data_IF_901160488577
#
_entry.id   IF_901160488577
#
_cell.length_a   1.000
_cell.length_b   1.000
_cell.length_c   1.000
_cell.angle_alpha   90.00
_cell.angle_beta   90.00
_cell.angle_gamma   90.00
#
_symmetry.space_group_name_H-M   'P 1'
#
loop_
_entity.id
_entity.type
_entity.pdbx_description
1 polymer ?
#
# COMPACT_ATOMS: atom_id res chain seq x y z
N UNK A 1 -5.76 9.29 -19.87
CA UNK A 1 -6.05 8.75 -18.58
C UNK A 1 -7.11 7.63 -18.71
N UNK A 2 -6.99 5.94 -18.39
CA UNK A 2 -7.94 5.43 -18.31
C UNK A 2 -8.89 6.15 -16.71
N UNK A 3 -9.94 6.05 -17.14
CA UNK A 3 -11.26 6.18 -15.25
C UNK A 3 -10.55 5.55 -14.26
N UNK A 4 -10.47 4.40 -14.00
CA UNK A 4 -9.38 3.84 -13.28
C UNK A 4 -7.73 4.42 -12.37
N UNK A 5 -7.28 5.44 -13.31
CA UNK A 5 -6.22 6.02 -12.97
C UNK A 5 -6.31 7.21 -11.94
N UNK A 6 -5.68 6.89 -10.81
CA UNK A 6 -5.10 7.82 -9.98
C UNK A 6 -4.58 8.96 -10.03
N UNK A 7 -3.07 8.79 -10.20
CA UNK A 7 -1.90 9.72 -10.08
C UNK A 7 -0.77 8.71 -10.99
N UNK A 8 0.02 9.60 -11.52
CA UNK A 8 0.69 9.15 -12.15
C UNK A 8 2.47 9.86 -11.80
N UNK A 9 3.32 8.77 -11.55
CA UNK A 9 5.12 9.69 -11.16
C UNK A 9 5.37 9.48 -12.17
N UNK A 10 6.92 9.83 -12.26
CA UNK A 10 8.01 9.37 -13.36
C UNK A 10 7.94 7.91 -13.86
N UNK A 11 8.04 7.18 -12.97
CA UNK A 11 8.12 5.71 -13.65
C UNK A 11 6.53 4.69 -13.55
N UNK A 12 5.64 5.07 -12.86
CA UNK A 12 4.68 4.77 -12.51
C UNK A 12 3.18 5.18 -12.72
N UNK A 13 2.42 4.24 -12.66
CA UNK A 13 0.56 4.75 -13.03
C UNK A 13 0.31 3.70 -11.87
N UNK A 14 -0.49 4.47 -10.83
CA UNK A 14 -1.23 3.71 -10.04
C UNK A 14 -2.67 3.70 -10.15
N UNK A 15 -3.45 2.86 -10.21
CA UNK A 15 -4.75 2.80 -10.86
C UNK A 15 -5.46 2.05 -9.82
N UNK A 16 -7.12 2.18 -10.01
CA UNK A 16 -8.14 0.96 -9.51
C UNK A 16 -7.95 -0.30 -9.99
N UNK A 17 -8.17 -1.24 -9.38
CA UNK A 17 -8.41 -2.62 -9.90
C UNK A 17 -9.73 -2.51 -10.62
N UNK A 18 -9.67 -3.78 -11.44
CA UNK A 18 -11.04 -4.42 -11.73
C UNK A 18 -11.17 -6.02 -11.85
N UNK A 19 -12.13 -6.49 -11.50
CA UNK A 19 -12.40 -8.26 -11.12
C UNK A 19 -11.20 -9.39 -11.61
N UNK A 20 -11.18 -8.73 -13.01
CA UNK A 20 -10.58 -9.45 -14.51
C UNK A 20 -9.30 -9.54 -14.01
N UNK A 21 -8.51 -8.61 -13.48
CA UNK A 21 -7.28 -8.83 -12.94
C UNK A 21 -7.03 -9.12 -11.43
N UNK A 22 -7.89 -10.18 -10.82
CA UNK A 22 -7.44 -10.71 -9.66
C UNK A 22 -6.10 -11.89 -9.89
N UNK A 23 -5.91 -12.64 -10.82
CA UNK A 23 -4.80 -13.29 -11.05
C UNK A 23 -3.87 -12.47 -10.92
N UNK A 24 -3.15 -11.29 -11.05
CA UNK A 24 -2.81 -10.70 -11.55
C UNK A 24 -2.17 -10.17 -9.67
N UNK A 25 -3.36 -10.21 -8.55
CA UNK A 25 -2.90 -10.28 -7.38
C UNK A 25 -2.62 -11.69 -6.58
N UNK A 26 -3.35 -12.47 -6.99
CA UNK A 26 -2.84 -13.75 -6.31
C UNK A 26 -1.80 -14.42 -7.22
N UNK A 27 -1.16 -13.73 -8.14
CA UNK A 27 0.48 -13.88 -8.36
C UNK A 27 1.33 -13.24 -7.70
N UNK A 28 0.74 -12.00 -6.98
CA UNK A 28 1.68 -11.33 -6.42
C UNK A 28 1.58 -11.85 -4.55
N UNK A 29 0.51 -12.40 -4.14
CA UNK A 29 0.55 -12.77 -2.58
C UNK A 29 0.47 -14.21 -2.66
N UNK A 30 0.49 -15.17 -3.38
CA UNK A 30 0.71 -16.07 -3.63
C UNK A 30 2.77 -16.38 -3.77
N UNK A 31 3.34 -15.31 -3.75
CA UNK A 31 4.81 -15.81 -3.45
C UNK A 31 4.90 -15.59 -1.98
N UNK A 32 6.22 -16.44 -1.38
CA UNK A 32 6.09 -16.46 -0.18
C UNK A 32 7.04 -15.86 0.51
N UNK A 33 7.74 -14.98 -0.29
CA UNK A 33 8.62 -13.80 0.33
C UNK A 33 7.76 -12.64 0.42
N UNK A 34 6.39 -12.28 -0.87
CA UNK A 34 6.00 -11.38 -0.50
C UNK A 34 5.04 -11.35 1.29
N UNK A 35 4.20 -12.56 1.13
CA UNK A 35 3.71 -13.26 2.17
C UNK A 35 4.55 -13.37 3.49
N UNK A 36 5.88 -13.04 3.98
CA UNK A 36 6.49 -13.41 4.74
C UNK A 36 6.24 -12.70 5.71
N UNK A 37 5.53 -11.20 5.55
CA UNK A 37 5.77 -10.00 6.64
C UNK A 37 4.21 -9.99 7.00
N UNK A 38 3.11 -10.34 6.00
CA UNK A 38 1.93 -9.86 5.79
C UNK A 38 0.85 -10.72 6.77
N UNK A 39 1.27 -11.63 7.22
CA UNK A 39 0.55 -13.24 8.10
C UNK A 39 1.80 -13.51 8.93
N UNK A 40 1.04 -13.52 10.36
CA UNK A 40 1.78 -14.96 11.13
C UNK A 40 2.35 -15.66 10.58
N UNK A 41 1.47 -16.97 10.10
CA UNK A 41 2.33 -18.20 9.40
C UNK A 41 3.26 -17.85 8.33
N UNK A 42 3.21 -16.62 7.56
CA UNK A 42 4.25 -16.30 6.47
C UNK A 42 3.32 -17.18 5.41
N UNK A 43 1.94 -17.40 5.73
CA UNK A 43 1.39 -17.98 4.58
C UNK A 43 1.29 -17.53 3.55
N UNK A 44 1.46 -17.83 1.73
CA UNK A 44 0.78 -17.27 0.10
C UNK A 44 -0.67 -16.93 1.03
N UNK A 45 -1.18 -15.73 0.50
CA UNK A 45 -2.95 -15.88 0.22
C UNK A 45 -3.69 -16.93 -0.48
N UNK A 46 -4.54 -17.69 -0.12
CA UNK A 46 -5.48 -18.18 -1.11
C UNK A 46 -5.97 -17.66 -2.00
N UNK A 47 -6.57 -17.99 -3.37
CA UNK A 47 -7.11 -17.63 -4.42
C UNK A 47 -8.45 -16.48 -4.13
N UNK A 48 -9.35 -17.07 -2.66
CA UNK A 48 -10.46 -16.88 -2.39
C UNK A 48 -10.11 -15.57 -1.02
N UNK A 49 -9.34 -15.63 -0.64
CA UNK A 49 -7.82 -14.75 -0.06
C UNK A 49 -8.02 -13.04 -0.69
N UNK A 50 -7.59 -13.63 -2.04
CA UNK A 50 -6.97 -12.42 -2.83
C UNK A 50 -8.22 -12.11 -3.55
N UNK A 51 -9.34 -12.45 -4.07
CA UNK A 51 -10.77 -12.09 -4.03
C UNK A 51 -11.41 -11.07 -3.35
N UNK A 52 -11.37 -11.78 -1.81
CA UNK A 52 -12.07 -10.89 -0.92
C UNK A 52 -11.75 -9.69 -0.95
N UNK A 53 -9.91 -9.46 -1.00
CA UNK A 53 -9.27 -8.38 -1.08
C UNK A 53 -9.70 -7.28 -1.51
N UNK A 54 -9.35 -7.88 -3.14
CA UNK A 54 -9.52 -7.15 -4.50
C UNK A 54 -11.19 -6.58 -4.25
N UNK A 55 -11.97 -7.25 -4.02
CA UNK A 55 -13.37 -6.79 -4.35
C UNK A 55 -13.48 -5.34 -2.90
N UNK A 56 -13.63 -6.05 -1.68
CA UNK A 56 -12.49 -4.31 -0.73
C UNK A 56 -12.14 -3.15 -1.29
N UNK A 57 -10.59 -3.49 -1.82
CA UNK A 57 -10.13 -2.46 -2.72
C UNK A 57 -10.84 -1.35 -3.76
N UNK A 58 -11.60 -2.73 -4.60
CA UNK A 58 -12.39 -1.96 -5.56
C UNK A 58 -13.75 -0.93 -5.07
N UNK A 59 -14.26 -1.59 -4.36
CA UNK A 59 -15.43 -1.00 -3.10
C UNK A 59 -14.86 0.45 -2.95
N UNK A 60 -13.87 0.36 -2.09
CA UNK A 60 -12.95 1.78 -1.10
C UNK A 60 -12.49 2.34 -2.42
N UNK A 61 -12.08 1.89 -3.49
CA UNK A 61 -11.75 2.70 -4.19
C UNK A 61 -12.96 3.85 -4.86
N UNK A 62 -14.00 3.18 -5.56
CA UNK A 62 -15.54 3.27 -6.07
C UNK A 62 -15.91 4.48 -5.23
N UNK A 63 -16.02 4.31 -4.01
CA UNK A 63 -16.93 4.95 -2.87
C UNK A 63 -16.02 6.26 -2.18
N UNK A 64 -14.62 5.76 -2.01
CA UNK A 64 -13.70 7.25 -1.65
C UNK A 64 -12.69 7.46 -2.34
N UNK A 65 -12.06 6.71 -4.03
CA UNK A 65 -10.78 6.98 -4.30
C UNK A 65 -9.64 6.63 -3.29
N UNK A 66 -10.14 5.83 -2.31
CA UNK A 66 -8.76 4.98 -1.57
C UNK A 66 -8.75 3.50 -1.99
N UNK A 67 -7.73 2.59 -1.51
CA UNK A 67 -7.37 0.95 -1.95
C UNK A 67 -6.46 0.60 -1.58
N UNK A 68 -5.90 -0.25 -1.73
CA UNK A 68 -4.34 -0.49 -2.21
C UNK A 68 -4.61 -0.63 -3.85
N UNK A 69 -3.65 0.66 -4.74
CA UNK A 69 -3.80 1.01 -6.14
C UNK A 69 -2.64 -0.29 -6.78
N UNK A 70 -3.24 -0.96 -7.86
CA UNK A 70 -2.69 -1.46 -8.89
C UNK A 70 -1.07 -0.82 -9.89
N UNK A 71 -0.43 -1.04 -9.61
CA UNK A 71 1.11 -0.45 -9.61
C UNK A 71 1.55 -0.79 -10.84
N UNK A 72 1.43 0.39 -12.04
CA UNK A 72 1.98 -0.44 -13.13
C UNK A 72 3.23 0.63 -13.97
N UNK A 73 4.47 -0.01 -14.12
CA UNK A 73 5.65 0.56 -14.66
C UNK A 73 5.30 1.16 -15.93
N UNK A 74 5.65 2.58 -16.44
CA UNK A 74 5.44 2.92 -17.94
C UNK A 74 6.11 2.63 -18.59
N UNK A 75 7.23 2.57 -18.52
CA UNK A 75 8.35 1.85 -19.40
C UNK A 75 7.91 0.09 -20.47
N UNK A 76 7.17 -0.02 -20.08
CA UNK A 76 6.85 -1.64 -20.71
C UNK A 76 5.44 -2.04 -20.23
N UNK A 77 4.57 -1.39 -19.30
CA UNK A 77 3.06 -1.44 -18.91
C UNK A 77 3.22 -2.65 -17.95
N UNK A 78 4.05 -3.05 -17.42
CA UNK A 78 4.17 -4.17 -16.85
C UNK A 78 3.58 -4.06 -15.29
N UNK A 79 2.96 -5.13 -14.79
CA UNK A 79 2.38 -4.86 -13.49
C UNK A 79 3.46 -5.45 -12.34
N UNK A 80 3.88 -4.34 -11.33
CA UNK A 80 4.71 -4.68 -10.62
C UNK A 80 4.25 -4.50 -9.21
N UNK A 81 3.31 -4.44 -8.64
CA UNK A 81 3.00 -4.95 -7.34
C UNK A 81 1.62 -3.65 -6.86
N UNK A 82 1.71 -3.41 -5.68
CA UNK A 82 0.45 -2.30 -5.23
C UNK A 82 0.97 -1.98 -4.17
N UNK A 83 0.12 -0.37 -4.04
CA UNK A 83 0.57 0.42 -2.94
C UNK A 83 -0.80 1.13 -2.64
N UNK A 84 -1.01 1.63 -1.47
CA UNK A 84 -2.40 2.98 -1.25
C UNK A 84 -2.70 2.43 -0.02
N UNK A 85 -3.74 2.90 0.31
CA UNK A 85 -4.80 3.39 1.45
C UNK A 85 -5.48 2.28 1.58
N UNK A 86 -5.11 1.45 3.23
CA UNK A 86 -6.64 0.97 3.10
C UNK A 86 -7.52 1.91 4.64
N UNK A 87 -8.28 1.14 5.22
CA UNK A 87 -8.61 2.10 6.58
C UNK A 87 -8.40 0.69 7.58
N UNK A 88 -7.75 1.29 8.29
CA UNK A 88 -7.05 0.36 9.58
C UNK A 88 -8.31 0.12 10.13
N UNK A 89 -9.22 -1.07 10.85
CA UNK A 89 -10.02 -1.25 11.21
C UNK A 89 -10.47 -1.08 12.59
N UNK A 90 -9.11 -1.32 13.67
CA UNK A 90 -9.35 -0.84 14.79
C UNK A 90 -9.49 0.92 14.84
N UNK A 91 -9.03 1.75 14.43
CA UNK A 91 -9.29 3.26 14.37
C UNK A 91 -10.14 3.66 13.80
N UNK A 92 -10.06 3.57 12.24
CA UNK A 92 -10.63 3.76 11.28
C UNK A 92 -9.64 4.77 10.52
N UNK A 93 -8.51 4.61 10.78
CA UNK A 93 -7.23 5.39 10.39
C UNK A 93 -7.27 5.13 9.02
N UNK A 94 -7.12 5.91 7.93
CA UNK A 94 -6.41 5.73 6.72
C UNK A 94 -4.73 5.14 6.71
N UNK A 95 -4.56 3.72 6.28
CA UNK A 95 -3.65 3.37 6.11
C UNK A 95 -2.42 3.04 5.04
N UNK A 96 -1.57 3.64 4.93
CA UNK A 96 -0.73 3.19 4.03
C UNK A 96 0.18 1.95 3.46
N UNK A 97 -0.05 1.47 2.59
CA UNK A 97 0.60 -0.23 2.76
C UNK A 97 1.15 -0.75 1.10
N UNK A 98 2.00 -1.13 1.25
CA UNK A 98 2.79 -1.56 -0.50
C UNK A 98 3.30 -3.24 -0.15
N UNK A 99 3.43 -3.51 -1.42
CA UNK A 99 4.11 -4.83 -2.22
C UNK A 99 4.27 -5.01 -3.53
N UNK A 100 5.64 -5.36 -3.63
CA UNK A 100 6.34 -5.62 -5.09
C UNK A 100 6.76 -6.96 -5.24
N UNK A 101 6.53 -7.11 -5.95
CA UNK A 101 7.10 -8.43 -6.76
C UNK A 101 8.70 -8.27 -6.04
N UNK A 102 9.62 -9.15 -6.22
CA UNK A 102 10.84 -9.30 -5.48
C UNK A 102 11.80 -8.73 -6.46
N UNK A 103 11.57 -8.92 -8.24
CA UNK A 103 12.87 -8.44 -9.07
C UNK A 103 12.38 -6.95 -9.08
N UNK A 104 11.45 -6.30 -8.37
CA UNK A 104 11.11 -4.96 -8.31
C UNK A 104 11.75 -4.20 -7.21
N UNK A 105 12.38 -4.86 -6.39
CA UNK A 105 12.88 -4.30 -4.82
C UNK A 105 14.14 -3.78 -5.46
N UNK A 106 14.63 -2.64 -4.90
CA UNK A 106 16.06 -1.82 -4.48
C UNK A 106 16.17 -1.34 -5.99
N UNK A 107 14.68 -0.69 -6.16
CA UNK A 107 14.61 0.12 -7.69
C UNK A 107 14.08 1.52 -7.33
N UNK A 108 13.68 1.84 -5.93
CA UNK A 108 13.05 2.90 -5.04
C UNK A 108 11.61 2.97 -5.93
N UNK A 109 11.06 2.14 -6.60
CA UNK A 109 9.24 1.88 -6.84
C UNK A 109 8.50 1.87 -5.84
N UNK A 110 9.21 1.40 -4.41
CA UNK A 110 7.43 1.43 -3.30
C UNK A 110 7.89 2.76 -2.73
N UNK A 111 9.19 3.45 -2.74
CA UNK A 111 9.60 4.88 -1.95
C UNK A 111 8.71 5.58 -3.14
N UNK A 112 9.09 5.74 -4.69
CA UNK A 112 8.32 6.67 -5.47
C UNK A 112 6.84 6.66 -5.36
N UNK A 113 6.38 5.76 -5.15
CA UNK A 113 4.90 5.16 -5.14
C UNK A 113 4.07 5.81 -3.67
N UNK A 114 4.82 5.27 -2.48
CA UNK A 114 4.56 5.63 -0.81
C UNK A 114 5.05 7.39 -1.29
N UNK A 115 5.54 7.70 -2.10
CA UNK A 115 5.32 9.67 -1.88
C UNK A 115 4.52 10.11 -2.56
N UNK A 116 4.03 9.76 -3.32
CA UNK A 116 3.53 10.35 -4.56
C UNK A 116 1.81 10.03 -3.68
N UNK A 117 1.55 8.77 -2.55
CA UNK A 117 0.25 9.14 -2.25
C UNK A 117 0.25 9.81 -0.87
N UNK A 118 1.58 9.80 -0.26
CA UNK A 118 1.52 10.65 1.01
C UNK A 118 1.00 11.69 0.51
N UNK A 119 1.48 12.70 -0.58
CA UNK A 119 1.06 13.97 -1.39
C UNK A 119 -0.45 14.05 -1.54
N UNK A 120 -0.90 13.00 -2.54
CA UNK A 120 -1.91 12.79 -2.98
C UNK A 120 -3.24 12.96 -1.73
N UNK A 121 -2.69 12.50 -0.60
CA UNK A 121 -4.10 12.12 0.48
C UNK A 121 -4.58 13.37 0.96
N UNK A 122 -3.17 14.33 1.16
CA UNK A 122 -3.13 15.58 1.56
C UNK A 122 -3.98 16.71 0.76
N UNK A 123 -3.95 16.76 -0.78
CA UNK A 123 -4.61 17.51 -1.65
C UNK A 123 -5.68 17.14 -1.82
N UNK A 124 -6.36 15.93 -2.01
CA UNK A 124 -7.34 15.59 -3.00
C UNK A 124 -8.02 15.09 -1.76
N UNK A 125 -7.78 15.03 -0.47
CA UNK A 125 -8.82 14.36 0.84
C UNK A 125 -8.64 15.60 1.82
N UNK A 126 -9.83 15.51 2.96
CA UNK A 126 -9.62 16.20 4.05
C UNK A 126 -8.40 15.21 5.36
N UNK A 127 -7.94 14.45 4.96
CA UNK A 127 -7.70 13.36 5.85
C UNK A 127 -6.51 14.40 6.75
N UNK A 128 -6.53 14.01 8.08
CA UNK A 128 -5.22 14.82 8.72
C UNK A 128 -4.08 14.55 9.37
N UNK A 129 -3.93 13.45 9.06
CA UNK A 129 -3.16 12.52 8.92
C UNK A 129 -3.43 10.81 8.18
N UNK A 130 -2.24 9.81 8.10
CA UNK A 130 -2.42 8.53 7.45
C UNK A 130 -1.35 8.03 8.93
N UNK A 131 -1.49 6.91 8.57
CA UNK A 131 -0.39 5.79 9.54
C UNK A 131 -0.18 4.87 8.48
N UNK A 132 1.24 4.22 8.77
CA UNK A 132 1.73 2.86 8.26
C UNK A 132 2.24 2.10 9.30
N UNK A 133 2.66 0.83 8.88
CA UNK A 133 3.02 -0.05 10.09
C UNK A 133 3.57 -1.50 9.01
N UNK A 134 4.97 -1.51 9.65
CA UNK A 134 5.29 -3.14 9.59
C UNK A 134 5.54 -3.96 10.41
N UNK A 135 5.79 -5.54 10.45
CA UNK A 135 6.72 -6.26 11.06
C UNK A 135 7.96 -5.44 11.33
N UNK A 136 8.19 -5.97 12.43
CA UNK A 136 9.28 -5.18 13.37
C UNK A 136 10.87 -5.81 12.53
N UNK A 137 10.24 -7.01 12.05
CA UNK A 137 11.78 -7.47 10.90
C UNK A 137 11.79 -7.34 10.00
N UNK A 138 11.06 -6.77 9.05
CA UNK A 138 10.82 -6.07 7.70
C UNK A 138 11.02 -4.72 7.88
N UNK A 139 13.24 -4.93 7.74
CA UNK A 139 13.63 -3.60 7.59
C UNK A 139 13.68 -2.63 6.19
N UNK A 140 13.52 -3.50 5.04
CA UNK A 140 12.82 -2.40 4.11
C UNK A 140 12.19 -2.17 3.72
N UNK A 141 10.61 -2.31 4.88
CA UNK A 141 9.32 -1.69 4.58
C UNK A 141 9.83 -0.50 5.61
N UNK A 142 9.88 -0.98 6.87
CA UNK A 142 10.48 0.79 7.60
C UNK A 142 11.06 1.64 7.30
N UNK A 143 11.72 1.20 6.39
CA UNK A 143 13.10 2.05 6.01
C UNK A 143 11.95 3.13 4.81
N UNK A 144 11.07 2.72 4.09
CA UNK A 144 10.45 3.28 3.33
C UNK A 144 9.44 3.97 4.15
N UNK A 145 9.10 4.26 5.10
CA UNK A 145 8.05 4.82 6.02
C UNK A 145 8.95 6.13 6.34
N UNK A 146 10.15 5.49 7.06
CA UNK A 146 11.02 6.19 7.15
C UNK A 146 11.14 7.31 6.19
N UNK A 147 12.11 7.12 5.06
CA UNK A 147 12.51 8.02 4.29
C UNK A 147 11.27 9.05 2.96
N UNK A 148 9.77 8.62 3.09
CA UNK A 148 8.84 9.14 3.04
C UNK A 148 8.71 10.60 3.98
N UNK A 149 9.00 10.32 5.60
CA UNK A 149 9.04 11.79 6.53
C UNK A 149 7.98 10.97 7.67
N UNK A 150 7.72 9.81 7.65
CA UNK A 150 6.89 8.99 8.53
C UNK A 150 7.67 8.91 9.91
N UNK A 151 6.98 9.13 10.94
CA UNK A 151 7.56 9.27 11.88
C UNK A 151 7.11 7.93 13.06
N UNK A 152 8.29 7.26 13.64
CA UNK A 152 7.36 5.49 14.68
C UNK A 152 7.17 6.39 15.52
N UNK A 153 5.52 5.73 15.72
CA UNK A 153 5.20 5.93 17.21
C UNK A 153 5.33 4.87 18.41
N UNK A 154 4.31 3.81 17.80
CA UNK A 154 4.72 2.43 18.58
C UNK A 154 4.88 1.35 18.72
N UNK A 155 5.13 0.23 19.48
CA UNK A 155 5.48 -1.01 18.85
C UNK A 155 4.30 -2.15 19.44
N UNK A 156 3.25 -2.51 18.56
CA UNK A 156 1.90 -2.97 19.06
C UNK A 156 1.89 -4.25 18.16
N UNK A 157 1.30 -4.97 18.78
CA UNK A 157 0.80 -6.44 17.96
C UNK A 157 -0.84 -6.33 17.68
N UNK A 158 -0.29 -7.01 16.22
CA UNK A 158 -1.84 -6.07 15.20
C UNK A 158 -2.97 -7.32 15.80
N UNK A 159 -3.92 -7.58 15.44
CA UNK A 159 -5.22 -8.46 15.15
C UNK A 159 -4.65 -9.78 15.01
N UNK A 160 -3.61 -9.54 13.69
CA UNK A 160 -3.41 -11.33 13.30
C UNK A 160 -1.86 -11.66 13.76
N UNK A 161 -1.60 -11.21 15.00
CA UNK A 161 -0.72 -11.28 15.75
C UNK A 161 0.59 -11.07 15.48
N UNK A 162 1.04 -10.50 14.00
CA UNK A 162 2.76 -9.27 14.08
C UNK A 162 2.78 -8.51 15.21
N UNK A 163 3.97 -8.39 15.45
CA UNK A 163 4.24 -7.46 16.02
C UNK A 163 4.97 -6.68 15.33
N UNK A 164 4.00 -5.21 14.80
CA UNK A 164 4.82 -4.17 13.91
C UNK A 164 4.87 -3.00 14.95
N UNK A 165 5.89 -2.31 13.99
CA UNK A 165 6.79 -0.78 14.23
C UNK A 165 5.84 0.20 13.60
N UNK A 166 4.31 0.66 14.35
CA UNK A 166 3.59 1.89 13.42
C UNK A 166 4.51 3.38 13.41
N UNK A 167 3.94 4.00 12.51
CA UNK A 167 4.33 5.05 11.60
C UNK A 167 3.22 5.88 11.83
N UNK A 168 3.55 7.37 11.48
CA UNK A 168 2.33 8.48 11.60
C UNK A 168 2.94 9.51 10.61
N UNK A 169 2.39 10.17 9.42
CA UNK A 169 2.60 10.94 8.83
C UNK A 169 1.13 12.19 9.14
N UNK A 170 1.74 13.32 9.89
CA UNK A 170 0.36 14.71 9.88
C UNK A 170 0.61 15.38 8.70
N UNK A 171 -0.46 15.67 8.51
CA UNK A 171 -0.79 17.37 7.33
C UNK A 171 -0.02 17.89 7.72
N UNK A 172 0.64 18.25 6.85
CA UNK A 172 1.70 19.48 6.76
C UNK A 172 0.59 21.13 7.17
N UNK A 173 1.28 21.26 8.51
CA UNK A 173 0.39 23.20 8.61
C UNK A 173 0.89 24.03 7.75
N UNK A 174 -0.41 24.68 6.70
CA UNK A 174 -0.11 26.03 5.98
C UNK A 174 1.03 27.01 7.17
N UNK A 175 1.87 27.25 6.31
CA UNK A 175 2.51 28.17 6.46
C UNK A 175 1.75 29.50 6.31
N UNK A 176 1.46 30.54 7.26
CA UNK A 176 0.91 31.71 6.56
C UNK A 176 1.98 32.55 6.21
#
# INVERSE_FOLDING_TARGET
>A
MSQLDLLETERLVLSGWSMDQVDDLVRLHGDPEISRYLTLSGAPWTEDQARVALAGWIELFETRRLGKLRLTRKSDGAFIGRAGYGIYPPTGEPELGYALFREHHGQGYAREAATALRDWIFRDTDAGHFIGFADVRNAPSLAVLRKIGMVPTRIETEPNGLLCQFHIYERPQAHD
#
